data_IF_899811948945
#
_entry.id   IF_899811948945
#
_cell.length_a   1.000
_cell.length_b   1.000
_cell.length_c   1.000
_cell.angle_alpha   90.00
_cell.angle_beta   90.00
_cell.angle_gamma   90.00
#
_symmetry.space_group_name_H-M   'P 1'
#
loop_
_entity.id
_entity.type
_entity.pdbx_description
1 polymer ?
#
# COMPACT_ATOMS: atom_id res chain seq x y z
N UNK A 1 -7.19 15.74 15.83
CA UNK A 1 -6.22 14.37 15.37
C UNK A 1 -5.70 15.39 14.28
N UNK A 2 -4.34 14.94 14.77
CA UNK A 2 -3.59 15.83 13.60
C UNK A 2 -3.24 14.88 12.23
N UNK A 3 -3.58 15.25 11.20
CA UNK A 3 -2.96 14.70 10.07
C UNK A 3 -2.12 14.22 9.73
N UNK A 4 -1.22 13.62 9.31
CA UNK A 4 0.04 13.28 8.66
C UNK A 4 0.32 12.36 7.53
N UNK A 5 1.27 13.64 6.35
CA UNK A 5 1.40 13.13 5.18
C UNK A 5 2.64 12.55 4.84
N UNK A 6 2.85 11.71 4.17
CA UNK A 6 3.94 11.18 3.71
C UNK A 6 4.19 10.76 2.51
N UNK A 7 5.64 10.82 2.11
CA UNK A 7 6.37 11.31 0.76
C UNK A 7 7.05 10.49 0.43
N UNK A 8 6.99 9.91 -1.07
CA UNK A 8 8.19 8.57 -1.30
C UNK A 8 9.11 9.45 -2.10
N UNK A 9 9.43 10.82 -2.08
CA UNK A 9 10.46 11.81 -2.49
C UNK A 9 9.96 12.05 -3.99
N UNK A 10 9.15 11.74 -4.86
CA UNK A 10 8.48 11.55 -6.16
C UNK A 10 8.35 13.05 -6.41
N UNK A 11 9.23 13.43 -7.29
CA UNK A 11 8.34 14.70 -8.11
C UNK A 11 7.04 15.11 -8.45
N UNK A 12 6.42 13.97 -8.79
CA UNK A 12 4.93 14.15 -9.27
C UNK A 12 4.11 14.32 -7.96
N UNK A 13 4.42 14.52 -7.22
CA UNK A 13 4.10 14.62 -5.46
C UNK A 13 3.74 15.96 -5.02
N UNK A 14 4.47 16.66 -5.75
CA UNK A 14 4.89 17.89 -5.18
C UNK A 14 4.72 18.81 -6.88
N UNK A 15 4.94 18.78 -7.90
CA UNK A 15 4.00 19.45 -9.17
C UNK A 15 2.42 19.17 -9.04
N UNK A 16 1.99 17.75 -8.73
CA UNK A 16 0.60 17.38 -9.13
C UNK A 16 0.14 18.17 -7.65
N UNK A 17 0.41 18.33 -6.33
CA UNK A 17 0.06 18.65 -5.48
C UNK A 17 -0.81 17.59 -4.29
N UNK A 18 0.19 16.28 -4.10
CA UNK A 18 -0.61 15.23 -3.33
C UNK A 18 0.69 14.53 -3.00
N UNK A 19 0.21 13.52 -2.38
CA UNK A 19 0.79 12.43 -0.78
C UNK A 19 0.91 11.29 -1.13
N UNK A 20 2.19 10.91 -0.80
CA UNK A 20 2.41 9.18 -1.55
C UNK A 20 0.96 8.45 -0.46
N UNK A 21 0.84 9.06 0.57
CA UNK A 21 -0.25 8.60 1.77
C UNK A 21 -0.50 9.56 2.49
N UNK A 22 -1.71 9.35 3.53
CA UNK A 22 -2.02 10.14 4.20
C UNK A 22 -2.48 9.38 5.44
N UNK A 23 -1.97 9.83 6.49
CA UNK A 23 -2.88 9.28 8.03
C UNK A 23 -3.51 9.96 8.58
N UNK A 24 -4.50 9.54 8.84
CA UNK A 24 -5.85 10.67 9.37
C UNK A 24 -6.01 9.73 10.98
N UNK A 25 -6.01 9.72 11.95
CA UNK A 25 -6.32 8.95 13.05
C UNK A 25 -5.71 7.62 13.14
N UNK A 26 -6.67 6.41 12.94
CA UNK A 26 -6.30 4.97 12.65
C UNK A 26 -6.42 4.78 11.09
N UNK A 27 -7.03 5.45 10.67
CA UNK A 27 -7.20 5.42 9.09
C UNK A 27 -5.54 5.50 7.68
N UNK A 28 -5.13 4.85 6.71
CA UNK A 28 -3.93 4.98 6.21
C UNK A 28 -4.36 4.98 4.69
N UNK A 29 -4.67 5.80 3.61
CA UNK A 29 -4.80 6.25 2.47
C UNK A 29 -3.49 6.68 1.66
N UNK A 30 -2.98 5.36 0.75
CA UNK A 30 -2.34 4.85 0.15
C UNK A 30 -2.82 5.43 -1.52
N UNK A 31 -1.82 6.33 -1.97
CA UNK A 31 -2.42 6.76 -3.23
C UNK A 31 -1.99 6.04 -4.33
N UNK A 32 -3.26 6.17 -5.23
CA UNK A 32 -2.21 5.52 -6.64
C UNK A 32 -0.75 5.46 -6.99
N UNK A 33 -0.54 4.15 -6.43
CA UNK A 33 1.07 3.86 -6.60
C UNK A 33 1.18 2.76 -7.76
N UNK A 34 2.48 2.70 -8.48
CA UNK A 34 2.90 2.58 -9.96
C UNK A 34 4.31 1.64 -9.39
N UNK A 35 4.72 0.92 -10.53
CA UNK A 35 5.64 -0.16 -10.74
C UNK A 35 7.07 0.85 -11.01
N UNK A 36 6.91 2.44 -10.97
CA UNK A 36 8.42 3.39 -10.77
C UNK A 36 9.12 3.00 -9.75
N UNK A 37 10.52 2.88 -10.12
CA UNK A 37 11.23 3.07 -8.80
C UNK A 37 11.21 4.72 -8.49
N UNK A 38 11.12 5.49 -7.47
CA UNK A 38 10.92 6.62 -7.36
C UNK A 38 11.63 7.43 -6.97
N UNK A 39 13.07 6.85 -6.73
CA UNK A 39 14.23 7.08 -6.71
C UNK A 39 14.60 7.58 -8.20
N UNK A 40 14.98 6.37 -8.96
CA UNK A 40 15.54 6.85 -10.27
C UNK A 40 14.63 6.92 -11.32
N UNK A 41 13.22 6.99 -10.90
CA UNK A 41 12.51 7.31 -12.22
C UNK A 41 12.32 6.28 -13.24
N UNK A 42 12.62 5.34 -13.12
CA UNK A 42 12.68 4.26 -14.03
C UNK A 42 11.81 3.00 -13.64
N UNK A 43 11.26 2.23 -14.89
CA UNK A 43 10.03 1.39 -14.76
C UNK A 43 10.24 -0.06 -15.74
N UNK A 44 10.19 -0.85 -15.30
CA UNK A 44 10.37 -2.05 -16.06
C UNK A 44 9.17 -2.16 -17.01
N UNK A 45 9.84 -3.13 -17.90
CA UNK A 45 8.62 -2.81 -19.12
C UNK A 45 7.48 -4.49 -18.62
N UNK A 46 8.02 -5.37 -18.16
CA UNK A 46 7.37 -6.51 -17.70
C UNK A 46 6.51 -5.84 -16.75
N UNK A 47 5.38 -7.01 -16.58
CA UNK A 47 4.14 -6.36 -15.68
C UNK A 47 4.27 -6.54 -14.32
N UNK A 48 4.86 -7.75 -14.28
CA UNK A 48 5.00 -8.73 -12.87
C UNK A 48 5.93 -8.13 -12.00
N UNK A 49 7.02 -7.74 -12.79
CA UNK A 49 8.36 -6.62 -12.24
C UNK A 49 7.70 -5.28 -11.98
N UNK A 50 6.64 -4.97 -12.75
CA UNK A 50 5.90 -3.43 -12.26
C UNK A 50 5.19 -3.91 -11.16
N UNK A 51 4.13 -4.65 -10.99
CA UNK A 51 3.75 -5.11 -9.73
C UNK A 51 4.36 -5.09 -8.23
N UNK A 52 5.60 -5.85 -8.86
CA UNK A 52 6.58 -6.24 -7.74
C UNK A 52 7.06 -4.76 -6.75
N UNK A 53 7.58 -4.09 -7.84
CA UNK A 53 7.83 -2.35 -7.70
C UNK A 53 6.65 -2.01 -6.73
N UNK A 54 5.92 -1.79 -7.35
CA UNK A 54 4.41 -1.18 -6.79
C UNK A 54 4.09 -1.55 -5.53
N UNK A 55 4.30 -2.62 -5.11
CA UNK A 55 3.93 -3.03 -4.06
C UNK A 55 4.95 -3.32 -2.60
N UNK A 56 6.21 -3.00 -3.04
CA UNK A 56 7.42 -2.67 -2.86
C UNK A 56 7.32 -0.75 -2.36
N UNK A 57 6.83 -0.16 -3.06
CA UNK A 57 6.59 1.38 -2.82
C UNK A 57 4.96 1.27 -1.96
N UNK A 58 4.41 0.65 -1.91
CA UNK A 58 3.12 0.60 -1.08
C UNK A 58 3.83 0.33 0.62
N UNK A 59 4.37 -0.56 0.27
CA UNK A 59 5.20 -1.15 1.93
C UNK A 59 6.07 -0.30 2.56
N UNK A 60 6.34 0.34 1.97
CA UNK A 60 7.52 1.37 2.12
C UNK A 60 6.45 2.52 2.75
N UNK A 61 5.70 2.68 2.39
CA UNK A 61 4.19 3.60 2.40
C UNK A 61 3.73 3.98 3.75
N UNK A 62 3.14 2.38 3.77
CA UNK A 62 2.17 1.26 4.77
C UNK A 62 3.30 1.84 6.26
N UNK A 63 4.75 1.41 6.14
CA UNK A 63 5.36 0.98 7.24
C UNK A 63 5.69 2.43 7.56
N UNK A 64 6.01 3.79 7.07
CA UNK A 64 6.23 4.68 7.48
C UNK A 64 5.27 5.09 8.54
N UNK A 65 3.71 4.94 7.54
CA UNK A 65 2.21 5.12 8.85
C UNK A 65 2.10 4.22 9.71
N UNK A 66 3.02 3.16 9.74
CA UNK A 66 3.51 2.67 11.25
C UNK A 66 1.84 1.32 11.19
N UNK A 67 1.58 1.18 9.44
CA UNK A 67 0.61 -0.10 8.88
C UNK A 67 2.03 -0.88 8.20
N UNK A 68 1.08 -2.22 7.56
CA UNK A 68 1.54 -3.34 7.22
C UNK A 68 0.55 -3.32 5.87
N UNK A 69 0.48 -4.14 5.16
CA UNK A 69 -0.37 -5.41 4.40
C UNK A 69 -1.64 -5.63 4.98
N UNK A 70 -1.33 -6.36 6.19
CA UNK A 70 -2.12 -7.13 7.21
C UNK A 70 -3.44 -6.37 7.63
N UNK A 71 -3.21 -4.62 7.75
CA UNK A 71 -3.93 -3.80 8.06
C UNK A 71 -4.66 -3.30 6.85
N UNK A 72 -4.57 -3.90 5.76
CA UNK A 72 -5.25 -3.00 4.67
C UNK A 72 -6.93 -3.87 4.46
N UNK A 73 -7.45 -2.88 3.99
CA UNK A 73 -9.16 -3.44 4.15
C UNK A 73 -9.81 -3.04 2.80
N UNK A 74 -9.10 -2.22 2.08
CA UNK A 74 -10.19 -1.85 0.46
C UNK A 74 -8.40 -1.98 -0.03
N UNK A 75 -8.04 -2.45 -1.29
CA UNK A 75 -7.62 -2.57 -2.66
C UNK A 75 -8.48 -2.24 -3.97
N UNK A 76 -7.53 -1.30 -5.08
CA UNK A 76 -7.92 -1.14 -5.95
C UNK A 76 -6.93 -1.25 -7.49
N UNK A 77 -7.55 -2.22 -7.96
CA UNK A 77 -6.42 -2.35 -9.31
C UNK A 77 -7.02 -1.50 -10.20
N UNK A 78 -5.75 -0.99 -11.28
CA UNK A 78 -6.23 -0.31 -12.02
C UNK A 78 -4.79 -0.45 -13.31
N UNK A 79 -5.58 -1.27 -14.19
CA UNK A 79 -4.94 -1.82 -15.57
C UNK A 79 -5.52 -0.87 -16.88
N UNK A 80 -4.33 -0.36 -17.56
CA UNK A 80 -4.77 -0.53 -19.24
C UNK A 80 -5.57 -1.77 -19.80
N UNK A 81 -4.53 -2.75 -19.64
CA UNK A 81 -4.75 -4.11 -20.19
C UNK A 81 -5.56 -5.33 -18.90
N UNK A 82 -6.48 -5.78 -18.89
CA UNK A 82 -7.10 -6.88 -18.22
C UNK A 82 -6.16 -8.10 -18.29
N UNK A 83 -6.06 -8.38 -19.44
CA UNK A 83 -5.09 -9.71 -19.53
C UNK A 83 -3.97 -9.95 -18.95
N UNK A 84 -2.96 -8.53 -18.21
CA UNK A 84 -2.08 -8.61 -17.66
C UNK A 84 -2.49 -8.70 -16.13
N UNK A 85 -3.86 -8.86 -15.83
CA UNK A 85 -3.76 -8.78 -14.58
C UNK A 85 -3.63 -10.48 -13.95
N UNK A 86 -3.60 -11.28 -14.44
CA UNK A 86 -3.58 -12.85 -13.83
C UNK A 86 -2.11 -12.91 -13.77
N UNK A 87 -1.41 -12.46 -14.54
CA UNK A 87 -0.15 -12.35 -14.05
C UNK A 87 0.49 -11.97 -12.57
N UNK A 88 -0.28 -10.83 -12.09
CA UNK A 88 0.07 -10.25 -10.98
C UNK A 88 -0.44 -11.06 -9.91
N UNK A 89 -1.46 -12.11 -10.05
CA UNK A 89 -2.04 -12.87 -8.91
C UNK A 89 -1.12 -13.40 -7.65
N UNK A 90 0.15 -13.86 -8.39
CA UNK A 90 0.93 -14.77 -6.98
C UNK A 90 1.48 -13.50 -6.29
N UNK A 91 1.74 -12.32 -6.84
CA UNK A 91 2.49 -11.60 -5.95
C UNK A 91 1.90 -10.33 -5.17
N UNK A 92 0.25 -10.60 -5.73
CA UNK A 92 -0.77 -9.74 -5.19
C UNK A 92 -1.61 -10.90 -3.36
N UNK A 93 -1.04 -12.53 -4.56
CA UNK A 93 -1.54 -12.95 -2.80
C UNK A 93 -0.47 -12.91 -1.99
N UNK A 94 0.42 -12.62 -2.44
CA UNK A 94 1.73 -13.17 -1.37
C UNK A 94 1.80 -12.15 -0.15
N UNK A 95 1.16 -10.70 -0.72
CA UNK A 95 1.14 -9.46 0.49
C UNK A 95 -0.24 -9.26 0.91
N UNK A 96 -1.93 -9.78 0.22
CA UNK A 96 -2.27 -9.52 0.55
C UNK A 96 -3.59 -11.10 0.72
N UNK A 97 -2.68 -12.18 1.19
CA UNK A 97 -3.66 -13.08 1.55
C UNK A 97 -4.06 -13.35 3.07
N UNK A 98 -3.85 -12.79 3.49
CA UNK A 98 -3.75 -12.71 4.95
C UNK A 98 -5.19 -11.44 5.40
N UNK A 99 -4.97 -10.63 4.98
CA UNK A 99 -5.79 -9.31 5.68
C UNK A 99 -6.80 -9.82 4.39
N UNK A 100 -6.49 -10.30 3.27
CA UNK A 100 -8.08 -10.49 2.47
C UNK A 100 -8.96 -9.33 1.93
N UNK A 101 -8.19 -8.21 1.37
CA UNK A 101 -8.95 -6.84 2.02
C UNK A 101 -10.04 -6.85 0.70
N UNK A 102 -10.72 -6.12 0.52
CA UNK A 102 -12.11 -5.64 -0.50
C UNK A 102 -11.56 -5.58 -1.93
N UNK A 103 -11.45 -5.76 -2.70
CA UNK A 103 -11.11 -5.56 -3.70
C UNK A 103 -11.69 -5.32 -4.90
N UNK A 104 -11.36 -4.32 -5.94
CA UNK A 104 -11.79 -3.80 -6.95
C UNK A 104 -10.80 -3.83 -8.32
N UNK A 105 -11.13 -4.54 -9.25
CA UNK A 105 -10.49 -4.18 -10.53
C UNK A 105 -10.51 -3.53 -11.58
N UNK A 106 -10.26 -2.59 -12.04
CA UNK A 106 -11.04 -1.32 -13.00
C UNK A 106 -9.54 -1.47 -14.38
N UNK A 107 -10.45 -1.74 -15.84
CA UNK A 107 -9.86 -1.41 -17.30
C UNK A 107 -10.11 -0.19 -16.81
N UNK A 108 -8.35 0.74 -16.93
CA UNK A 108 -8.45 2.05 -17.31
C UNK A 108 -7.30 2.81 -17.77
N UNK A 109 -7.08 3.70 -18.49
CA UNK A 109 -5.59 4.51 -18.99
C UNK A 109 -5.45 5.37 -17.92
N UNK A 110 -3.77 4.82 -18.07
CA UNK A 110 -2.81 5.54 -17.03
C UNK A 110 -2.40 6.75 -17.09
N UNK A 111 -1.65 7.60 -16.44
CA UNK A 111 -0.96 8.26 -16.94
C UNK A 111 0.40 8.69 -17.42
N UNK A 112 0.83 7.56 -17.77
CA UNK A 112 2.57 7.21 -18.66
C UNK A 112 2.30 6.01 -19.20
N UNK A 113 2.28 5.99 -20.85
CA UNK A 113 1.92 4.66 -21.47
C UNK A 113 2.61 3.44 -21.18
N UNK A 114 3.70 3.82 -20.40
CA UNK A 114 4.79 2.41 -20.01
C UNK A 114 4.01 1.60 -18.53
N UNK A 115 3.09 2.94 -17.95
CA UNK A 115 2.50 1.75 -16.52
C UNK A 115 1.52 0.92 -17.12
N UNK A 116 1.65 -0.64 -16.49
CA UNK A 116 0.83 -1.66 -16.73
C UNK A 116 -0.31 -1.60 -15.77
N UNK A 117 -0.03 -1.28 -14.40
CA UNK A 117 -0.82 -1.54 -13.32
C UNK A 117 -0.46 -0.19 -12.19
N UNK A 118 -1.59 0.32 -11.62
CA UNK A 118 -1.52 1.37 -10.66
C UNK A 118 -2.60 0.36 -9.62
N UNK A 119 -1.98 0.53 -8.51
CA UNK A 119 -2.69 0.01 -7.20
C UNK A 119 -2.63 1.28 -6.18
N UNK A 120 -3.91 1.34 -5.68
CA UNK A 120 -4.60 2.16 -4.52
C UNK A 120 -4.88 1.14 -3.35
N UNK A 121 -4.66 1.31 -1.90
CA UNK A 121 -5.09 0.66 -0.86
C UNK A 121 -5.32 2.09 0.53
N UNK A 122 -6.64 1.25 1.15
CA UNK A 122 -6.77 2.48 2.46
C UNK A 122 -6.45 0.72 3.43
N UNK A 123 -5.68 1.41 4.50
CA UNK A 123 -5.61 0.45 5.76
C UNK A 123 -6.24 0.95 7.29
N UNK A 124 -6.60 0.65 8.10
CA UNK A 124 -6.41 0.66 9.22
C UNK A 124 -5.59 -0.04 10.22
N UNK A 125 -4.55 0.88 10.63
CA UNK A 125 -3.44 0.52 11.77
C UNK A 125 -4.62 0.30 12.99
N UNK A 126 -3.42 -0.31 13.97
CA UNK A 126 -3.67 -0.76 15.32
C UNK A 126 -3.95 1.01 16.04
N UNK A 127 -5.07 1.14 16.55
CA UNK A 127 -4.84 2.14 17.62
C UNK A 127 -3.66 1.73 18.62
N UNK A 128 -2.83 3.06 18.93
CA UNK A 128 -1.94 2.74 20.27
C UNK A 128 -2.64 2.12 21.40
N UNK A 129 -3.88 2.61 21.57
CA UNK A 129 -4.31 1.77 22.78
C UNK A 129 -4.42 0.52 22.55
N UNK A 130 -4.34 -0.62 21.77
CA UNK A 130 -4.38 -1.60 21.33
C UNK A 130 -2.44 -2.13 21.55
N UNK A 131 -1.60 -1.29 21.41
CA UNK A 131 -0.43 -1.45 20.97
C UNK A 131 0.29 -1.23 22.44
N UNK A 132 -0.59 -0.48 23.85
CA UNK A 132 -0.09 -0.84 25.06
C UNK A 132 -0.46 -1.73 25.71
N UNK A 133 -1.67 -2.32 25.58
CA UNK A 133 -2.39 -3.51 25.57
C UNK A 133 -1.53 -4.96 25.37
N UNK A 134 -1.28 -5.26 23.94
CA UNK A 134 -0.22 -6.00 24.08
C UNK A 134 0.63 -6.18 24.21
N UNK A 135 1.57 -5.08 24.88
CA UNK A 135 3.00 -4.99 25.07
C UNK A 135 2.75 -4.88 26.76
N UNK A 136 2.03 -5.67 27.57
CA UNK A 136 1.83 -5.66 29.30
C UNK A 136 2.16 -7.23 29.29
N UNK A 137 3.60 -7.41 29.87
CA UNK A 137 3.43 -9.17 29.88
C UNK A 137 2.44 -9.43 31.08
N UNK A 138 1.94 -10.58 30.84
CA UNK A 138 1.16 -11.56 31.47
C UNK A 138 1.94 -11.62 32.92
N UNK A 139 1.39 -11.19 33.75
CA UNK A 139 1.91 -11.40 35.23
C UNK A 139 1.43 -13.31 35.50
N UNK A 140 2.32 -13.89 36.14
CA UNK A 140 1.85 -15.25 36.12
C UNK A 140 1.21 -14.99 37.84
N UNK A 141 -0.40 -15.99 37.41
CA UNK A 141 -1.15 -16.09 38.68
C UNK A 141 -0.53 -16.75 39.89
N UNK A 142 -0.24 -16.40 40.92
CA UNK A 142 0.18 -17.03 42.03
C UNK A 142 -0.72 -18.06 42.63
N UNK A 143 -0.20 -19.40 42.05
CA UNK A 143 -0.79 -20.52 43.43
C UNK A 143 -0.61 -20.38 44.57
N UNK A 144 -2.09 -20.60 45.17
CA UNK A 144 -1.86 -20.42 46.86
C UNK A 144 -1.80 -22.41 47.09
#
# INVERSE_FOLDING_TARGET
>A
MTRRLISSGSTFEREVGYSRAVVDGDWVFVAGTTGFDYATMRIASDVVAQVEQCLANIEAALREAGASFDDVVRVRYLLPDPADFPACWPALRARFGVARPAATMMQVGLADPRMRIEIEVTARRPSSRRRSRAARPRTPARRR
#
